data_IF_784797750531
#
_entry.id   IF_784797750531
#
_cell.length_a   1.000
_cell.length_b   1.000
_cell.length_c   1.000
_cell.angle_alpha   90.00
_cell.angle_beta   90.00
_cell.angle_gamma   90.00
#
_symmetry.space_group_name_H-M   'P 1'
#
loop_
_entity.id
_entity.type
_entity.pdbx_description
1 polymer ?
#
# COMPACT_ATOMS: atom_id res chain seq x y z
N UNK A 1 13.92 17.61 15.01
CA UNK A 1 13.50 17.06 16.41
C UNK A 1 12.98 15.77 15.94
N UNK A 2 12.88 14.89 15.08
CA UNK A 2 11.80 14.38 14.33
C UNK A 2 12.82 12.78 14.44
N UNK A 3 13.40 12.50 14.88
CA UNK A 3 14.59 11.64 14.49
C UNK A 3 14.82 10.34 15.85
N UNK A 4 13.75 10.85 16.47
CA UNK A 4 13.81 9.92 18.31
C UNK A 4 12.18 9.27 17.87
N UNK A 5 11.65 9.50 17.39
CA UNK A 5 10.34 8.68 17.50
C UNK A 5 10.60 7.18 16.36
N UNK A 6 11.35 7.03 15.96
CA UNK A 6 11.60 5.76 15.04
C UNK A 6 12.46 5.00 15.44
N UNK A 7 13.02 5.16 17.27
CA UNK A 7 14.02 3.84 17.80
C UNK A 7 13.24 2.87 18.35
N UNK A 8 12.08 2.50 18.67
CA UNK A 8 11.17 1.89 19.27
C UNK A 8 10.55 0.23 18.20
N UNK A 9 10.26 0.98 17.08
CA UNK A 9 9.87 -0.44 16.23
C UNK A 9 10.86 -0.89 15.49
N UNK A 10 11.79 -2.10 15.64
CA UNK A 10 12.02 -3.01 14.66
C UNK A 10 11.38 -3.53 13.57
N UNK A 11 11.68 -2.96 12.40
CA UNK A 11 10.71 -3.76 11.35
C UNK A 11 11.03 -5.25 11.63
N UNK A 12 11.48 -6.06 11.99
CA UNK A 12 11.56 -7.18 11.90
C UNK A 12 10.47 -7.41 12.89
N UNK A 13 9.84 -6.98 13.82
CA UNK A 13 8.39 -7.25 14.86
C UNK A 13 7.56 -7.47 14.74
N UNK A 14 7.24 -6.40 13.09
CA UNK A 14 5.95 -6.21 12.37
C UNK A 14 5.80 -7.59 11.03
N UNK A 15 7.04 -7.96 10.68
CA UNK A 15 7.75 -8.66 9.31
C UNK A 15 7.64 -9.92 9.96
N UNK A 16 8.59 -10.34 10.90
CA UNK A 16 8.35 -11.46 11.29
C UNK A 16 7.19 -12.10 12.01
N UNK A 17 5.96 -11.75 12.72
CA UNK A 17 4.93 -11.89 12.90
C UNK A 17 3.85 -11.76 11.67
N UNK A 18 4.36 -11.17 10.38
CA UNK A 18 3.20 -11.54 9.10
C UNK A 18 3.81 -13.06 8.25
N UNK A 19 5.65 -13.21 8.41
CA UNK A 19 5.83 -14.07 7.61
C UNK A 19 6.84 -15.85 7.99
N UNK A 20 5.88 -15.49 9.21
CA UNK A 20 6.03 -17.11 10.15
C UNK A 20 4.89 -17.73 10.82
N UNK A 21 3.77 -17.93 9.79
CA UNK A 21 2.94 -18.61 10.33
C UNK A 21 2.94 -19.51 9.15
N UNK A 22 3.27 -20.83 9.84
CA UNK A 22 2.95 -22.03 9.73
C UNK A 22 1.74 -22.27 10.62
N UNK A 23 0.45 -22.49 9.59
CA UNK A 23 -0.48 -23.36 10.23
C UNK A 23 -1.18 -22.72 12.18
N UNK A 24 -1.98 -21.43 11.76
CA UNK A 24 -2.25 -21.13 13.16
C UNK A 24 -2.70 -22.47 14.02
N UNK A 25 -2.51 -23.04 15.27
CA UNK A 25 -3.09 -23.82 16.08
C UNK A 25 -3.64 -22.60 17.08
N UNK A 26 -5.19 -22.65 17.52
CA UNK A 26 -5.79 -21.96 18.46
C UNK A 26 -4.97 -21.49 20.15
N UNK A 27 -3.82 -22.08 19.61
CA UNK A 27 -3.04 -21.93 21.19
C UNK A 27 -2.20 -20.95 21.15
N UNK A 28 -2.39 -19.57 20.43
CA UNK A 28 -1.96 -18.00 20.02
C UNK A 28 -2.96 -17.21 21.33
N UNK A 29 -3.97 -17.99 21.54
CA UNK A 29 -4.70 -16.98 22.49
C UNK A 29 -4.11 -16.87 24.02
N UNK A 30 -3.71 -17.92 23.78
CA UNK A 30 -2.54 -18.33 25.60
C UNK A 30 -0.99 -17.88 26.62
N UNK A 31 -0.87 -16.89 25.61
CA UNK A 31 0.35 -15.94 25.76
C UNK A 31 -0.64 -14.42 26.55
N UNK A 32 -0.03 -13.91 27.36
CA UNK A 32 -0.18 -12.52 27.74
C UNK A 32 -0.79 -11.34 26.41
N UNK A 33 -1.85 -11.94 26.31
CA UNK A 33 -2.47 -10.79 25.63
C UNK A 33 -3.06 -9.70 26.62
N UNK A 34 -2.38 -8.07 25.68
CA UNK A 34 -2.67 -7.31 26.61
C UNK A 34 -4.16 -7.60 26.64
N UNK A 35 -4.75 -6.75 27.93
CA UNK A 35 -6.02 -6.65 28.11
C UNK A 35 -6.72 -5.53 27.67
N UNK A 36 -5.81 -4.82 26.55
CA UNK A 36 -6.20 -3.39 26.65
C UNK A 36 -5.20 -3.19 25.00
N UNK A 37 -6.56 -2.64 24.25
CA UNK A 37 -5.73 -2.29 22.73
C UNK A 37 -6.24 -0.74 22.96
N UNK A 38 -5.94 0.18 22.42
CA UNK A 38 -5.82 1.34 21.42
C UNK A 38 -6.92 1.27 20.25
N UNK A 39 -6.39 0.24 19.56
CA UNK A 39 -7.34 0.79 18.00
C UNK A 39 -7.49 -0.99 17.95
N UNK A 40 -8.34 -1.63 17.37
CA UNK A 40 -8.80 -2.60 17.03
C UNK A 40 -9.22 -2.50 15.40
N UNK A 41 -8.23 -3.20 14.65
CA UNK A 41 -8.88 -2.86 13.09
C UNK A 41 -9.60 -4.21 12.49
N UNK A 42 -10.72 -4.23 12.23
CA UNK A 42 -11.36 -5.71 11.36
C UNK A 42 -11.05 -5.65 10.17
N UNK A 43 -10.36 -6.64 9.92
CA UNK A 43 -10.47 -7.10 8.57
C UNK A 43 -9.01 -6.54 7.83
N UNK A 44 -8.14 -7.27 7.65
CA UNK A 44 -6.32 -7.49 7.33
C UNK A 44 -6.30 -6.95 5.79
N UNK A 45 -7.16 -6.63 4.63
CA UNK A 45 -7.22 -6.09 3.44
C UNK A 45 -6.14 -4.63 2.98
N UNK A 46 -6.60 -4.17 2.14
CA UNK A 46 -6.25 -3.35 1.13
C UNK A 46 -6.31 -1.73 2.88
N UNK A 47 -7.30 -1.74 2.97
CA UNK A 47 -7.38 -0.80 4.25
C UNK A 47 -7.18 -0.92 5.74
N UNK A 48 -7.38 -2.08 5.91
CA UNK A 48 -6.94 -2.37 7.45
C UNK A 48 -5.55 -2.88 7.44
N UNK A 49 -4.98 -3.30 6.36
CA UNK A 49 -3.42 -3.45 6.75
C UNK A 49 -2.59 -2.16 7.01
N UNK A 50 -2.86 -1.30 6.40
CA UNK A 50 -2.43 0.73 6.48
C UNK A 50 -2.67 0.73 7.57
N UNK A 51 -4.03 1.02 7.70
CA UNK A 51 -4.48 1.81 9.47
C UNK A 51 -3.77 0.78 9.98
N UNK A 52 -3.85 -0.70 10.28
CA UNK A 52 -3.30 -0.61 11.68
C UNK A 52 -1.60 -0.50 11.34
N UNK A 53 -0.70 -0.56 10.57
CA UNK A 53 0.50 0.09 10.26
C UNK A 53 0.35 1.44 11.11
N UNK A 54 0.29 2.64 10.10
CA UNK A 54 -0.01 3.96 10.94
C UNK A 54 -0.41 4.14 11.64
N UNK A 55 -1.42 3.35 12.62
CA UNK A 55 -1.81 3.02 14.07
C UNK A 55 -0.60 2.94 15.08
N UNK A 56 0.12 1.93 14.82
CA UNK A 56 1.55 1.32 15.33
C UNK A 56 2.37 2.65 15.43
N UNK A 57 2.59 2.91 14.22
CA UNK A 57 3.45 3.32 14.18
C UNK A 57 2.87 4.97 14.86
N UNK A 58 2.34 5.50 15.32
CA UNK A 58 1.95 6.27 15.82
C UNK A 58 1.78 6.07 17.20
N UNK A 59 2.33 4.98 17.81
CA UNK A 59 2.75 4.47 19.30
C UNK A 59 1.57 3.27 19.83
N UNK A 60 -0.07 3.45 19.05
CA UNK A 60 -0.78 2.87 19.30
C UNK A 60 -0.70 1.27 19.81
N UNK A 61 -1.20 0.36 20.86
CA UNK A 61 -1.53 -0.97 20.98
C UNK A 61 -2.71 -1.54 19.94
N UNK A 62 -2.03 -2.09 18.80
CA UNK A 62 -3.42 -2.11 17.84
C UNK A 62 -3.32 -3.90 17.42
N UNK A 63 -4.73 -4.48 18.04
CA UNK A 63 -5.42 -5.52 17.80
C UNK A 63 -5.47 -5.27 15.83
N UNK A 64 -5.11 -6.26 15.12
CA UNK A 64 -5.63 -6.36 13.54
C UNK A 64 -6.57 -7.93 13.81
N UNK A 65 -8.03 -7.96 12.96
CA UNK A 65 -8.74 -9.14 12.95
C UNK A 65 -8.62 -9.54 11.71
N UNK A 66 -8.27 -10.87 11.16
CA UNK A 66 -8.70 -11.09 9.51
C UNK A 66 -9.50 -12.13 9.86
N UNK A 67 -10.64 -12.73 9.16
CA UNK A 67 -11.24 -13.92 8.99
C UNK A 67 -10.68 -15.00 8.18
N UNK A 68 -9.47 -14.88 6.90
CA UNK A 68 -8.99 -15.32 6.05
C UNK A 68 -7.41 -15.67 7.29
N UNK A 69 -6.77 -17.42 6.81
CA UNK A 69 -5.52 -17.59 7.16
C UNK A 69 -4.25 -16.45 6.51
N UNK A 70 -4.64 -15.32 5.63
CA UNK A 70 -3.86 -14.89 4.84
C UNK A 70 -4.41 -13.21 5.10
N UNK A 71 -3.40 -12.32 5.35
CA UNK A 71 -3.74 -10.59 5.11
C UNK A 71 -3.83 -10.27 3.62
N UNK A 72 -4.39 -9.42 3.40
CA UNK A 72 -4.09 -8.66 1.73
C UNK A 72 -5.65 -9.09 1.03
N UNK A 73 -6.49 -9.62 1.28
CA UNK A 73 -7.71 -9.32 0.94
C UNK A 73 -7.79 -9.74 -0.30
N UNK A 74 -8.37 -8.64 -0.94
CA UNK A 74 -8.41 -8.66 -2.70
C UNK A 74 -7.14 -8.57 -3.40
N UNK A 75 -5.83 -7.86 -2.42
CA UNK A 75 -5.02 -7.30 -2.60
C UNK A 75 -4.19 -8.80 -3.11
N UNK A 76 -4.30 -9.89 -2.07
CA UNK A 76 -3.73 -11.29 -2.82
C UNK A 76 -4.09 -11.11 -3.55
N UNK A 77 -4.93 -11.52 -4.55
CA UNK A 77 -5.66 -11.91 -6.09
C UNK A 77 -5.81 -10.88 -7.02
N UNK A 78 -4.71 -9.82 -6.33
CA UNK A 78 -4.50 -8.86 -7.58
C UNK A 78 -2.77 -9.28 -8.30
N UNK A 79 -2.75 -8.51 -9.56
CA UNK A 79 -1.26 -8.77 -9.82
C UNK A 79 0.00 -7.64 -9.43
N UNK A 80 -0.70 -6.68 -8.16
CA UNK A 80 -0.05 -6.10 -7.47
C UNK A 80 0.66 -4.73 -8.81
N UNK A 81 -0.41 -3.99 -9.03
CA UNK A 81 -0.27 -2.92 -10.27
C UNK A 81 -0.69 -2.05 -9.16
N UNK A 82 0.14 -0.78 -9.19
CA UNK A 82 -0.62 0.65 -8.72
C UNK A 82 -0.43 1.61 -9.69
N UNK A 83 -0.96 2.48 -9.72
CA UNK A 83 -0.93 3.67 -10.81
C UNK A 83 -1.32 5.12 -9.92
N UNK A 84 0.15 6.09 -10.39
CA UNK A 84 0.30 7.48 -9.88
C UNK A 84 1.45 8.14 -10.56
N UNK A 85 1.00 9.16 -10.27
CA UNK A 85 2.09 10.75 -10.79
C UNK A 85 2.73 11.34 -9.60
N UNK A 86 3.61 12.12 -10.84
CA UNK A 86 5.22 13.06 -9.76
C UNK A 86 5.75 11.90 -8.92
N UNK A 87 5.62 10.57 -9.40
CA UNK A 87 6.72 9.87 -8.14
C UNK A 87 8.53 9.55 -9.10
N UNK A 88 8.78 9.37 -7.99
CA UNK A 88 10.59 8.92 -8.53
C UNK A 88 10.99 8.38 -9.11
N UNK A 89 10.03 7.61 -9.98
CA UNK A 89 10.24 6.62 -11.01
C UNK A 89 10.11 7.06 -12.29
N UNK A 90 9.23 8.01 -12.42
CA UNK A 90 9.14 9.26 -13.86
C UNK A 90 10.07 9.64 -13.29
N UNK A 91 10.48 10.41 -12.17
CA UNK A 91 11.44 11.57 -12.49
C UNK A 91 12.96 11.19 -13.32
N UNK A 92 12.98 9.71 -12.87
CA UNK A 92 14.63 9.03 -13.45
C UNK A 92 14.16 8.83 -14.82
N UNK A 93 13.42 8.75 -15.15
CA UNK A 93 12.90 8.05 -16.33
C UNK A 93 12.59 9.43 -17.54
N UNK A 94 13.02 10.84 -16.67
CA UNK A 94 12.03 11.60 -17.42
C UNK A 94 10.78 12.04 -17.89
N UNK A 95 9.82 11.50 -17.26
CA UNK A 95 8.31 11.54 -17.09
C UNK A 95 7.78 12.81 -17.01
N UNK A 96 7.67 13.55 -17.75
CA UNK A 96 6.63 14.92 -16.48
C UNK A 96 5.42 14.30 -16.51
N UNK A 97 4.70 14.18 -15.18
CA UNK A 97 3.40 13.69 -14.93
C UNK A 97 3.06 14.35 -13.78
N UNK A 98 1.69 14.73 -13.91
CA UNK A 98 0.72 15.56 -12.89
C UNK A 98 -0.19 14.74 -12.22
N UNK A 99 -0.93 14.81 -11.04
CA UNK A 99 -1.92 14.54 -10.30
C UNK A 99 -3.39 15.10 -11.08
N UNK A 100 -3.48 16.08 -11.77
CA UNK A 100 -4.51 17.19 -12.73
C UNK A 100 -4.25 16.27 -14.40
N UNK A 101 -3.46 15.69 -14.79
CA UNK A 101 -3.37 14.90 -15.64
C UNK A 101 -4.01 13.25 -15.18
N UNK A 102 -3.62 12.99 -14.55
CA UNK A 102 -4.22 11.84 -14.19
C UNK A 102 -5.67 11.54 -13.83
N UNK A 103 -6.01 12.84 -13.26
CA UNK A 103 -7.51 13.03 -12.88
C UNK A 103 -8.05 12.96 -14.14
N UNK A 104 -7.75 13.91 -14.75
CA UNK A 104 -8.40 13.73 -16.10
C UNK A 104 -8.39 12.64 -17.20
N UNK A 105 -7.55 11.89 -17.33
CA UNK A 105 -7.38 10.44 -17.91
C UNK A 105 -8.34 9.48 -17.38
N UNK A 106 -8.33 9.72 -15.78
CA UNK A 106 -9.37 8.85 -15.05
C UNK A 106 -10.72 8.92 -15.33
N UNK A 107 -10.49 10.42 -15.24
CA UNK A 107 -12.37 10.61 -15.76
C UNK A 107 -12.77 10.70 -17.22
N UNK A 108 -11.60 10.47 -18.35
CA UNK A 108 -12.01 9.93 -19.46
C UNK A 108 -12.16 8.98 -19.78
N UNK A 109 -11.60 7.90 -19.45
CA UNK A 109 -11.84 6.36 -18.95
C UNK A 109 -13.17 6.05 -18.94
N UNK A 110 -13.41 6.55 -17.71
CA UNK A 110 -14.57 6.18 -16.60
C UNK A 110 -15.90 6.58 -17.79
N UNK A 111 -15.60 7.91 -18.27
CA UNK A 111 -16.83 8.43 -18.96
C UNK A 111 -17.59 9.08 -18.55
N UNK A 112 -16.84 9.78 -17.22
CA UNK A 112 -17.33 10.96 -16.26
C UNK A 112 -18.25 9.72 -15.60
N UNK A 113 -18.20 8.41 -15.36
CA UNK A 113 -19.17 8.14 -14.42
C UNK A 113 -18.54 7.59 -12.88
N UNK A 114 -17.42 7.91 -12.77
CA UNK A 114 -16.27 8.08 -10.95
C UNK A 114 -17.18 9.50 -10.52
N UNK A 115 -17.08 8.97 -8.57
CA UNK A 115 -17.23 10.08 -8.45
C UNK A 115 -15.78 11.34 -8.89
N UNK A 116 -15.81 12.40 -9.09
CA UNK A 116 -14.94 13.59 -9.11
C UNK A 116 -14.20 13.87 -7.72
N UNK A 117 -14.74 13.89 -6.56
CA UNK A 117 -14.02 14.13 -5.37
C UNK A 117 -13.74 13.01 -5.02
N UNK A 118 -13.54 11.59 -5.37
CA UNK A 118 -12.97 10.65 -4.51
C UNK A 118 -12.10 10.10 -5.36
N UNK A 119 -12.01 10.15 -6.93
CA UNK A 119 -10.97 10.26 -7.98
C UNK A 119 -9.83 11.33 -7.73
N UNK A 120 -10.41 12.76 -7.28
CA UNK A 120 -9.10 13.73 -7.01
C UNK A 120 -8.54 12.90 -5.47
N UNK A 121 -9.28 12.95 -4.92
CA UNK A 121 -8.54 12.55 -3.96
C UNK A 121 -7.50 11.13 -3.60
N UNK A 122 -8.17 10.48 -4.57
CA UNK A 122 -7.09 9.12 -5.02
C UNK A 122 -5.73 9.66 -5.24
N UNK A 123 -5.88 10.38 -6.94
CA UNK A 123 -4.96 10.82 -7.73
C UNK A 123 -3.79 11.57 -7.20
N UNK A 124 -4.58 12.84 -6.15
CA UNK A 124 -3.43 13.96 -5.07
C UNK A 124 -2.79 12.90 -4.25
N UNK A 125 -2.79 11.77 -3.79
CA UNK A 125 -2.05 10.60 -2.76
C UNK A 125 -1.30 9.87 -3.13
N UNK A 126 -1.58 8.81 -4.33
CA UNK A 126 -1.34 8.37 -5.24
C UNK A 126 0.33 8.43 -5.34
N UNK A 127 0.88 9.43 -6.31
CA UNK A 127 2.05 9.45 -6.50
C UNK A 127 3.17 9.81 -4.55
N UNK A 128 2.51 9.83 -3.54
CA UNK A 128 2.96 10.30 -2.81
C UNK A 128 3.35 8.53 -1.97
N UNK A 129 2.10 8.43 -1.96
CA UNK A 129 1.72 6.44 -1.46
C UNK A 129 3.09 5.76 -2.40
N UNK A 130 3.31 6.13 -3.95
CA UNK A 130 4.09 5.41 -4.48
C UNK A 130 6.12 5.53 -3.68
N UNK A 131 6.14 6.57 -3.51
CA UNK A 131 7.26 7.44 -3.37
C UNK A 131 7.27 6.72 -1.83
N UNK A 132 6.83 6.94 -0.82
CA UNK A 132 6.55 6.31 0.61
C UNK A 132 6.73 4.55 0.55
N UNK A 133 6.02 4.08 -0.35
CA UNK A 133 6.47 2.53 -0.76
C UNK A 133 7.69 2.65 -1.00
N UNK A 134 8.24 3.12 -2.33
CA UNK A 134 9.59 3.09 -2.61
C UNK A 134 10.77 3.07 -1.48
N UNK A 135 10.70 3.84 -0.43
CA UNK A 135 11.19 4.35 0.20
C UNK A 135 11.54 3.13 1.52
N UNK A 136 10.07 2.40 1.60
CA UNK A 136 10.11 1.13 2.74
C UNK A 136 10.27 0.24 1.73
N UNK A 137 11.10 0.22 0.71
CA UNK A 137 11.70 -1.20 0.00
C UNK A 137 10.35 -1.91 -0.61
N UNK A 138 9.42 -1.14 -1.62
CA UNK A 138 8.83 -1.29 -2.48
C UNK A 138 9.88 -1.43 -3.72
N UNK A 139 9.92 -2.47 -4.52
CA UNK A 139 10.72 -2.48 -5.88
C UNK A 139 9.68 -2.35 -6.79
N UNK A 140 10.18 -2.22 -7.83
CA UNK A 140 9.01 -1.98 -9.09
C UNK A 140 10.17 -2.89 -10.29
N UNK A 141 9.06 -3.32 -11.22
CA UNK A 141 9.61 -4.28 -12.24
C UNK A 141 10.58 -3.27 -13.69
N UNK A 142 11.67 -3.68 -14.06
CA UNK A 142 12.54 -2.81 -14.79
C UNK A 142 11.54 -2.75 -16.08
N UNK A 143 11.88 -1.41 -16.29
CA UNK A 143 10.96 -0.32 -17.60
C UNK A 143 9.98 -0.16 -16.63
N UNK A 144 9.40 0.17 -15.55
CA UNK A 144 8.02 0.66 -15.46
C UNK A 144 8.63 2.24 -14.92
N UNK A 145 7.58 2.77 -14.71
CA UNK A 145 6.16 2.98 -15.37
C UNK A 145 6.10 2.64 -16.50
N UNK A 146 4.97 1.98 -16.99
CA UNK A 146 4.71 1.91 -17.94
C UNK A 146 3.17 2.43 -18.68
N UNK A 147 2.28 3.03 -19.79
CA UNK A 147 0.91 3.21 -20.08
C UNK A 147 0.72 1.57 -20.03
N UNK A 148 -0.95 2.33 -19.22
CA UNK A 148 -2.03 1.30 -19.28
C UNK A 148 -2.50 0.79 -20.59
N UNK A 149 -2.45 -0.70 -20.55
CA UNK A 149 -2.86 -1.52 -21.96
C UNK A 149 -4.45 -1.07 -22.23
N UNK A 150 -4.87 -1.04 -23.61
CA UNK A 150 -5.65 -0.42 -24.06
C UNK A 150 -5.72 0.96 -24.09
N UNK A 151 -4.70 1.78 -23.37
CA UNK A 151 -5.27 3.09 -23.44
C UNK A 151 -4.13 3.78 -24.17
N UNK A 152 -4.55 4.36 -25.60
CA UNK A 152 -3.82 5.39 -26.23
C UNK A 152 -3.56 6.34 -25.70
N UNK A 153 -2.16 7.55 -25.33
CA UNK A 153 -1.74 8.50 -25.98
C UNK A 153 -2.16 8.97 -23.88
N UNK A 154 -2.23 8.16 -22.70
CA UNK A 154 -1.76 8.30 -21.54
C UNK A 154 -0.19 8.10 -21.11
N UNK A 155 0.38 9.35 -20.28
CA UNK A 155 1.59 8.91 -19.95
C UNK A 155 1.56 7.79 -19.04
N UNK A 156 2.97 7.18 -18.76
CA UNK A 156 3.58 6.71 -18.52
C UNK A 156 3.58 6.58 -16.71
N UNK A 157 2.45 5.66 -16.16
CA UNK A 157 2.06 5.89 -14.61
C UNK A 157 1.56 4.22 -13.74
N UNK A 158 1.85 3.28 -14.71
CA UNK A 158 1.70 2.03 -14.01
C UNK A 158 2.82 1.44 -13.81
N UNK A 159 2.99 0.96 -12.02
CA UNK A 159 3.54 0.07 -11.96
C UNK A 159 3.58 -1.07 -11.90
N UNK A 160 4.18 -2.21 -12.04
CA UNK A 160 3.93 -3.40 -10.96
C UNK A 160 5.05 -3.41 -10.30
N UNK A 161 4.95 -4.71 -9.21
CA UNK A 161 6.07 -4.90 -8.20
C UNK A 161 6.68 -6.12 -8.52
N UNK A 162 8.11 -5.39 -8.49
CA UNK A 162 9.04 -6.36 -9.28
C UNK A 162 9.92 -7.17 -8.11
N UNK A 163 10.97 -7.84 -8.40
CA UNK A 163 11.62 -8.33 -7.48
C UNK A 163 10.70 -9.93 -7.05
N UNK A 164 11.42 -10.72 -6.27
CA UNK A 164 10.86 -11.93 -5.82
C UNK A 164 9.39 -11.72 -5.17
N UNK A 165 8.45 -11.51 -5.57
CA UNK A 165 7.28 -11.33 -4.80
C UNK A 165 7.30 -12.38 -4.04
N UNK A 166 6.98 -12.01 -2.52
CA UNK A 166 6.75 -12.60 -1.29
C UNK A 166 5.49 -12.92 -1.66
N UNK A 167 4.73 -13.91 -2.32
CA UNK A 167 3.25 -14.50 -2.82
C UNK A 167 3.99 -15.90 -2.19
#
# INVERSE_FOLDING_TARGET
>A
GDDQLMSGLHRRDILTAAASLPMWPAALARGNTPAHYDVIVIGGGTAGIPCALFAAMGGARVLLVEKSPALGGTLFWSTGQIAGSGTVFQERLGITDTPQAHFEDCMRINHATADPALTRLTVNHAGDTINWLAEHGFEVMAGHPVTGIGHDHFTARRYQQGGKSGL
#
